data_IF_996161939416
#
_entry.id   IF_996161939416
#
_cell.length_a   1.000
_cell.length_b   1.000
_cell.length_c   1.000
_cell.angle_alpha   90.00
_cell.angle_beta   90.00
_cell.angle_gamma   90.00
#
_symmetry.space_group_name_H-M   'P 1'
#
loop_
_entity.id
_entity.type
_entity.pdbx_description
1 polymer ?
#
# COMPACT_ATOMS: atom_id res chain seq x y z
N UNK A 1 -9.76 -6.21 6.57
CA UNK A 1 -8.54 -7.31 6.60
C UNK A 1 -7.91 -6.87 6.98
N UNK A 2 -6.93 -5.32 6.65
CA UNK A 2 -5.65 -5.21 7.27
C UNK A 2 -6.30 -4.58 9.00
N UNK A 3 -7.11 -3.80 9.21
CA UNK A 3 -7.30 -3.46 10.50
C UNK A 3 -7.81 -4.52 11.40
N UNK A 4 -8.37 -5.60 10.74
CA UNK A 4 -8.84 -6.66 11.53
C UNK A 4 -7.87 -7.18 12.12
N UNK A 5 -6.45 -7.13 11.61
CA UNK A 5 -5.27 -8.36 12.17
C UNK A 5 -4.68 -7.66 13.37
N UNK A 6 -4.84 -6.18 13.11
CA UNK A 6 -4.35 -5.51 14.45
C UNK A 6 -4.79 -5.99 16.14
N UNK A 7 -5.71 -6.08 16.27
CA UNK A 7 -6.21 -6.38 17.64
C UNK A 7 -5.95 -7.44 17.98
N UNK A 8 -5.55 -9.24 16.74
CA UNK A 8 -5.05 -10.38 16.60
C UNK A 8 -3.35 -10.11 17.37
N UNK A 9 -3.18 -8.80 16.33
CA UNK A 9 -1.29 -8.95 16.27
C UNK A 9 -1.62 -8.84 18.41
N UNK A 10 -1.86 -7.42 18.68
CA UNK A 10 -1.58 -7.06 19.92
C UNK A 10 -2.25 -7.63 20.91
N UNK A 11 -2.97 -8.82 20.83
CA UNK A 11 -3.31 -9.89 21.75
C UNK A 11 -2.16 -10.83 21.60
N UNK A 12 -1.61 -11.44 20.53
CA UNK A 12 -0.35 -12.44 20.46
C UNK A 12 0.80 -11.39 20.73
N UNK A 13 1.07 -10.39 20.76
CA UNK A 13 2.01 -9.67 21.43
C UNK A 13 1.80 -9.77 23.07
N UNK A 14 0.55 -9.38 23.57
CA UNK A 14 0.26 -9.57 24.96
C UNK A 14 1.27 -11.15 25.55
N UNK A 15 0.81 -12.31 24.51
CA UNK A 15 0.89 -13.77 25.12
C UNK A 15 2.34 -13.56 25.18
N UNK A 16 2.73 -13.36 24.38
CA UNK A 16 4.82 -13.44 23.88
C UNK A 16 5.17 -12.95 24.75
N UNK A 17 4.98 -11.43 25.25
CA UNK A 17 5.56 -10.93 26.52
C UNK A 17 5.16 -11.61 28.04
N UNK A 18 3.82 -12.19 28.21
CA UNK A 18 3.74 -12.47 29.48
C UNK A 18 4.08 -14.00 29.48
N UNK A 19 4.54 -14.89 28.05
CA UNK A 19 5.31 -16.30 27.83
C UNK A 19 6.65 -16.13 28.59
N UNK A 20 7.31 -15.18 27.69
CA UNK A 20 8.68 -14.90 27.74
C UNK A 20 9.19 -14.53 29.14
N UNK A 21 8.33 -13.29 29.76
CA UNK A 21 8.48 -12.70 30.96
C UNK A 21 8.51 -13.91 32.60
N UNK A 22 7.65 -14.91 32.23
CA UNK A 22 7.60 -15.86 32.53
C UNK A 22 8.39 -16.85 32.63
N UNK A 23 9.21 -16.99 31.87
CA UNK A 23 10.49 -18.21 31.92
C UNK A 23 11.75 -17.23 32.26
N UNK A 24 11.86 -15.85 32.16
CA UNK A 24 12.55 -15.06 32.28
C UNK A 24 12.33 -15.15 34.26
N UNK A 25 11.15 -15.08 34.78
CA UNK A 25 11.00 -14.73 35.93
C UNK A 25 11.37 -16.21 36.55
N UNK A 26 11.11 -17.44 36.00
CA UNK A 26 11.54 -18.84 36.20
C UNK A 26 12.86 -19.38 36.81
N UNK A 27 13.61 -18.54 35.39
CA UNK A 27 14.89 -18.84 35.50
C UNK A 27 16.13 -18.39 36.43
N UNK A 28 15.94 -16.99 36.45
CA UNK A 28 16.32 -15.84 36.91
C UNK A 28 16.68 -15.94 38.21
N UNK A 29 17.49 -15.64 39.45
CA UNK A 29 17.12 -15.07 40.84
C UNK A 29 16.62 -14.33 41.08
N UNK A 30 15.55 -14.71 42.18
CA UNK A 30 15.08 -13.74 42.96
C UNK A 30 15.89 -12.05 43.05
N UNK A 31 17.28 -12.16 43.54
CA UNK A 31 17.91 -11.54 43.71
C UNK A 31 18.31 -10.07 42.43
N UNK A 32 17.70 -10.73 41.43
CA UNK A 32 18.06 -10.25 39.87
C UNK A 32 16.62 -9.72 39.62
N UNK A 33 16.13 -10.86 39.76
CA UNK A 33 14.59 -10.17 39.28
C UNK A 33 13.54 -10.63 40.38
N UNK A 34 13.22 -9.27 40.66
CA UNK A 34 12.30 -9.29 42.10
C UNK A 34 10.77 -9.32 42.17
N UNK A 35 10.24 -9.07 40.78
CA UNK A 35 9.28 -9.23 40.61
C UNK A 35 8.58 -9.61 39.02
N UNK A 36 7.30 -10.06 39.11
CA UNK A 36 7.27 -10.23 37.63
C UNK A 36 6.62 -9.13 36.38
N UNK A 37 6.74 -8.14 37.05
CA UNK A 37 6.54 -7.14 36.12
C UNK A 37 7.74 -6.52 36.15
N UNK A 38 8.95 -6.88 36.94
CA UNK A 38 10.07 -6.27 36.21
C UNK A 38 11.04 -6.83 34.95
N UNK A 39 10.68 -8.51 35.44
CA UNK A 39 10.50 -9.57 33.96
C UNK A 39 9.63 -8.84 33.08
N UNK A 40 8.31 -8.47 32.49
CA UNK A 40 8.27 -7.97 31.42
C UNK A 40 8.10 -6.77 31.21
N UNK A 41 9.04 -5.72 31.99
CA UNK A 41 9.95 -4.57 31.61
C UNK A 41 10.71 -5.08 30.85
N UNK A 42 12.04 -5.69 31.19
CA UNK A 42 12.54 -6.25 30.73
C UNK A 42 12.30 -7.08 29.08
N UNK A 43 11.54 -7.86 29.38
CA UNK A 43 10.87 -8.23 28.13
C UNK A 43 10.23 -7.75 26.84
N UNK A 44 9.79 -6.14 27.33
CA UNK A 44 9.32 -5.07 26.59
C UNK A 44 10.12 -4.45 26.05
N UNK A 45 11.32 -4.12 26.65
CA UNK A 45 12.48 -2.93 25.83
C UNK A 45 13.63 -3.75 25.44
N UNK A 46 13.92 -5.28 25.60
CA UNK A 46 14.47 -6.11 24.78
C UNK A 46 13.70 -6.34 23.08
N UNK A 47 12.36 -6.23 23.52
CA UNK A 47 11.65 -6.62 22.11
C UNK A 47 10.88 -5.54 21.54
N UNK A 48 11.27 -4.20 22.17
CA UNK A 48 11.26 -2.91 21.15
C UNK A 48 12.70 -2.51 20.56
N UNK A 49 13.49 -3.57 20.95
CA UNK A 49 15.14 -3.26 20.83
C UNK A 49 15.77 -2.02 21.48
N UNK A 50 15.21 -1.39 22.32
CA UNK A 50 15.19 -0.22 23.35
C UNK A 50 16.74 -0.38 24.00
N UNK A 51 16.47 -1.76 24.94
CA UNK A 51 17.75 -2.22 25.88
C UNK A 51 18.37 -1.13 26.71
N UNK A 52 17.58 -0.58 27.52
CA UNK A 52 18.05 0.63 28.59
C UNK A 52 19.27 -0.16 29.45
N UNK A 53 19.71 -1.46 29.91
CA UNK A 53 20.65 -1.74 30.42
C UNK A 53 20.50 -1.78 32.30
N UNK A 54 19.58 -1.78 32.32
CA UNK A 54 18.96 -1.32 33.65
C UNK A 54 18.67 -2.54 34.51
N UNK A 55 18.37 -3.47 33.55
CA UNK A 55 17.82 -5.20 34.03
C UNK A 55 18.68 -6.03 32.76
N UNK A 56 19.35 -6.97 33.20
CA UNK A 56 20.07 -8.08 32.63
C UNK A 56 19.75 -9.19 32.83
N UNK A 57 19.60 -10.67 32.06
CA UNK A 57 19.98 -11.99 32.82
C UNK A 57 21.64 -11.92 33.11
N UNK A 58 21.59 -12.42 34.41
CA UNK A 58 23.00 -12.65 35.06
C UNK A 58 22.99 -14.44 35.00
N UNK A 59 22.25 -15.01 34.62
CA UNK A 59 22.12 -16.44 34.52
C UNK A 59 22.46 -17.04 33.07
N UNK A 60 23.20 -17.94 32.71
CA UNK A 60 23.34 -18.46 31.58
C UNK A 60 22.38 -18.80 31.19
N UNK A 61 21.40 -19.36 31.64
CA UNK A 61 20.08 -20.04 31.09
C UNK A 61 18.95 -18.66 30.62
N UNK A 62 19.19 -17.75 31.51
CA UNK A 62 18.45 -16.38 31.11
C UNK A 62 18.69 -15.75 30.21
N UNK A 63 20.16 -15.72 29.70
CA UNK A 63 20.74 -15.43 28.36
C UNK A 63 20.44 -15.95 27.68
N UNK A 64 20.11 -17.07 27.47
CA UNK A 64 19.55 -18.49 26.27
C UNK A 64 18.16 -18.05 26.23
N UNK A 65 17.19 -17.76 26.63
CA UNK A 65 15.50 -17.40 26.98
C UNK A 65 16.39 -15.97 26.24
N UNK A 66 16.51 -15.01 26.85
CA UNK A 66 16.75 -13.37 26.17
C UNK A 66 17.11 -13.32 24.55
N UNK A 67 18.37 -14.40 24.57
CA UNK A 67 18.79 -14.65 23.25
C UNK A 67 17.10 -15.03 22.08
N UNK A 68 16.87 -16.26 22.37
CA UNK A 68 15.84 -16.39 21.89
C UNK A 68 14.16 -15.87 21.40
N UNK A 69 14.29 -15.02 22.85
CA UNK A 69 13.43 -13.75 22.57
C UNK A 69 14.08 -12.16 21.69
N UNK A 70 15.04 -11.95 21.68
CA UNK A 70 15.48 -11.00 20.15
C UNK A 70 15.23 -11.78 19.29
N UNK A 71 15.53 -12.91 18.64
CA UNK A 71 15.69 -13.71 16.93
C UNK A 71 13.84 -13.56 16.72
N UNK A 72 13.02 -14.34 17.93
CA UNK A 72 11.71 -14.08 18.15
C UNK A 72 11.47 -12.85 17.79
N UNK A 73 11.48 -11.97 18.68
CA UNK A 73 10.71 -10.58 18.49
C UNK A 73 11.24 -9.82 17.39
N UNK A 74 11.75 -9.58 17.04
CA UNK A 74 12.58 -9.14 15.62
C UNK A 74 11.71 -9.89 14.20
N UNK A 75 11.49 -11.06 14.48
CA UNK A 75 10.29 -11.12 13.55
C UNK A 75 8.88 -11.17 13.16
N UNK A 76 8.48 -11.19 14.61
CA UNK A 76 7.51 -10.88 14.70
C UNK A 76 6.92 -9.00 14.83
N UNK A 77 7.83 -7.95 15.10
CA UNK A 77 8.02 -7.07 14.89
C UNK A 77 8.23 -6.32 13.41
N UNK A 78 8.32 -7.01 12.63
CA UNK A 78 8.27 -6.80 11.24
C UNK A 78 6.70 -6.87 10.64
N UNK A 79 5.55 -7.84 10.96
CA UNK A 79 4.26 -7.97 10.87
C UNK A 79 3.50 -7.12 10.60
N UNK A 80 2.96 -6.17 11.60
CA UNK A 80 2.55 -5.05 11.51
C UNK A 80 3.11 -4.15 10.60
N UNK A 81 4.71 -3.63 10.91
CA UNK A 81 5.23 -2.72 9.99
C UNK A 81 4.70 -3.57 8.09
N UNK A 82 4.69 -4.31 7.62
CA UNK A 82 4.26 -5.32 6.52
C UNK A 82 2.88 -4.94 5.83
N UNK A 83 1.93 -5.13 7.03
CA UNK A 83 0.55 -4.80 6.98
C UNK A 83 0.08 -3.63 6.88
N UNK A 84 0.94 -2.90 7.30
CA UNK A 84 0.80 -1.20 7.11
C UNK A 84 0.99 -0.85 5.49
N UNK A 85 2.15 -1.17 5.87
CA UNK A 85 2.51 -0.91 4.50
C UNK A 85 2.12 -1.43 2.71
N UNK A 86 1.79 -2.61 3.36
CA UNK A 86 0.88 -3.11 2.29
C UNK A 86 -0.38 -2.28 2.11
N UNK A 87 -1.25 -2.08 2.76
CA UNK A 87 -2.69 -1.23 3.20
C UNK A 87 -2.25 -0.15 2.65
N UNK A 88 -0.90 0.97 2.79
CA UNK A 88 -0.56 2.28 2.32
C UNK A 88 0.09 2.02 0.92
N UNK A 89 0.56 0.88 0.58
CA UNK A 89 0.49 0.84 -1.35
C UNK A 89 -0.39 0.65 -2.07
N UNK A 90 -1.70 -0.25 -1.14
CA UNK A 90 -2.65 -0.14 -2.06
C UNK A 90 -3.30 1.25 -2.11
N UNK A 91 -3.78 1.84 -1.03
CA UNK A 91 -4.04 3.31 -1.25
C UNK A 91 -3.36 4.34 -1.93
N UNK A 92 -1.87 4.37 -1.85
CA UNK A 92 -1.10 5.02 -2.82
C UNK A 92 -1.26 4.93 -4.72
N UNK A 93 -1.13 3.35 -5.15
CA UNK A 93 -1.77 2.91 -6.13
C UNK A 93 -2.90 3.76 -6.56
N UNK A 94 -3.84 3.54 -5.55
CA UNK A 94 -5.21 3.58 -6.11
C UNK A 94 -5.60 5.46 -6.44
N UNK A 95 -4.68 6.87 -5.25
CA UNK A 95 -4.59 7.56 -5.64
C UNK A 95 -3.78 7.96 -6.50
N UNK A 96 -2.81 7.53 -7.21
CA UNK A 96 -2.40 7.81 -8.22
C UNK A 96 -3.02 7.80 -9.41
N UNK A 97 -3.06 6.93 -9.51
CA UNK A 97 -4.64 6.28 -10.88
C UNK A 97 -5.42 7.58 -10.66
N UNK A 98 -6.13 7.95 -10.10
CA UNK A 98 -6.74 8.63 -9.41
C UNK A 98 -6.86 10.29 -9.87
N UNK A 99 -5.35 10.46 -9.88
CA UNK A 99 -5.04 11.91 -9.83
C UNK A 99 -4.36 11.65 -11.48
N UNK A 100 -3.94 10.69 -12.15
CA UNK A 100 -3.96 10.45 -13.68
C UNK A 100 -5.22 10.99 -14.12
N UNK A 101 -6.22 10.53 -14.02
CA UNK A 101 -7.24 10.60 -14.71
C UNK A 101 -7.85 11.83 -14.42
N UNK A 102 -7.68 12.74 -13.59
CA UNK A 102 -8.22 14.15 -13.52
C UNK A 102 -7.16 14.88 -13.52
N UNK A 103 -5.88 15.05 -13.80
CA UNK A 103 -5.12 15.65 -14.55
C UNK A 103 -4.89 15.65 -16.26
N UNK A 104 -5.41 14.37 -16.53
CA UNK A 104 -6.20 13.69 -18.14
C UNK A 104 -6.97 15.04 -18.37
N UNK A 105 -7.65 14.71 -17.68
CA UNK A 105 -9.11 15.73 -17.76
C UNK A 105 -8.93 17.27 -17.67
N UNK A 106 -8.27 17.54 -17.05
CA UNK A 106 -7.98 18.48 -16.76
C UNK A 106 -7.11 19.30 -17.94
N UNK A 107 -6.50 18.70 -18.33
CA UNK A 107 -5.11 19.55 -19.63
C UNK A 107 -6.08 19.35 -21.07
N UNK A 108 -6.91 18.01 -21.07
CA UNK A 108 -8.18 18.33 -22.14
C UNK A 108 -9.13 19.51 -22.07
N UNK A 109 -9.78 19.88 -21.32
CA UNK A 109 -10.67 20.97 -20.67
C UNK A 109 -9.58 21.87 -21.18
N UNK A 110 -8.05 22.12 -20.89
CA UNK A 110 -7.74 23.26 -20.64
C UNK A 110 -6.99 23.57 -22.32
N UNK A 111 -7.54 22.17 -22.83
CA UNK A 111 -7.24 22.67 -24.80
C UNK A 111 -8.32 22.78 -25.07
N UNK A 112 -9.24 23.30 -24.30
CA UNK A 112 -10.99 23.74 -25.04
C UNK A 112 -11.43 22.60 -25.27
N UNK A 113 -10.71 20.59 -25.54
CA UNK A 113 -12.10 19.85 -25.46
C UNK A 113 -12.61 19.69 -24.44
N UNK A 114 -13.88 19.45 -25.16
CA UNK A 114 -15.42 19.16 -24.03
C UNK A 114 -15.57 17.48 -24.04
N UNK A 115 -16.64 17.19 -23.28
CA UNK A 115 -17.13 16.06 -23.43
C UNK A 115 -17.77 15.58 -24.91
N UNK A 116 -18.09 16.60 -25.86
CA UNK A 116 -18.58 16.38 -26.85
C UNK A 116 -17.42 16.23 -27.86
N UNK A 117 -16.53 16.83 -28.27
CA UNK A 117 -15.24 17.49 -28.59
C UNK A 117 -14.76 15.88 -28.43
N UNK A 118 -14.73 14.76 -27.64
CA UNK A 118 -14.22 13.92 -27.42
C UNK A 118 -13.70 12.79 -28.84
N UNK A 119 -15.57 12.40 -29.55
CA UNK A 119 -15.18 11.89 -30.54
C UNK A 119 -14.06 12.08 -31.71
N UNK A 120 -14.05 13.85 -31.98
CA UNK A 120 -13.21 14.12 -32.87
C UNK A 120 -11.56 14.25 -32.54
N UNK A 121 -11.42 14.04 -31.49
CA UNK A 121 -9.95 14.12 -30.29
C UNK A 121 -9.71 12.98 -30.59
N UNK A 122 -10.86 11.47 -30.54
CA UNK A 122 -10.46 10.04 -31.54
C UNK A 122 -10.12 9.66 -32.81
N UNK A 123 -10.93 10.70 -33.51
CA UNK A 123 -10.46 10.35 -35.07
C UNK A 123 -9.25 11.05 -35.65
N UNK A 124 -9.21 12.14 -34.80
CA UNK A 124 -7.80 12.48 -34.53
C UNK A 124 -6.15 12.02 -34.51
N UNK A 125 -6.77 11.39 -33.39
CA UNK A 125 -5.38 10.43 -33.26
C UNK A 125 -5.76 8.85 -33.55
N UNK A 126 -6.69 8.23 -34.32
CA UNK A 126 -7.04 6.92 -34.43
C UNK A 126 -6.30 6.74 -35.70
N UNK A 127 -5.26 6.13 -36.17
CA UNK A 127 -4.28 5.89 -37.09
C UNK A 127 -5.15 4.78 -37.48
N UNK A 128 -5.35 4.06 -37.17
CA UNK A 128 -5.96 2.81 -37.70
C UNK A 128 -7.69 2.82 -37.90
N UNK A 129 -8.19 3.78 -37.50
CA UNK A 129 -9.85 3.99 -38.42
C UNK A 129 -10.74 3.19 -37.97
N UNK A 130 -10.27 2.62 -36.31
CA UNK A 130 -10.95 1.44 -36.22
C UNK A 130 -12.49 2.65 -35.47
N UNK A 131 -12.36 4.04 -35.01
CA UNK A 131 -13.21 4.31 -34.20
C UNK A 131 -12.82 3.87 -32.47
N UNK A 132 -11.92 3.45 -32.35
CA UNK A 132 -11.22 3.43 -30.56
C UNK A 132 -9.60 3.72 -30.81
N UNK A 133 -9.09 3.75 -29.28
CA UNK A 133 -7.59 4.22 -29.51
C UNK A 133 -6.64 2.88 -28.78
N UNK A 134 -6.12 2.18 -29.52
CA UNK A 134 -5.56 1.13 -29.21
C UNK A 134 -3.82 1.69 -28.24
N UNK A 135 -3.76 1.45 -27.50
CA UNK A 135 -2.21 1.92 -26.73
C UNK A 135 -1.20 2.57 -27.00
N UNK A 136 -1.17 2.03 -28.63
CA UNK A 136 -0.05 2.89 -28.94
C UNK A 136 -0.53 4.52 -29.57
N UNK A 137 -1.45 4.61 -30.02
CA UNK A 137 -2.96 6.07 -30.25
C UNK A 137 -2.42 6.68 -28.96
N UNK A 138 -2.98 6.06 -27.98
CA UNK A 138 -3.62 6.43 -26.71
C UNK A 138 -2.01 6.80 -26.19
N UNK A 139 -0.90 6.01 -26.14
CA UNK A 139 0.43 6.44 -25.66
C UNK A 139 1.03 7.91 -26.68
N UNK A 140 0.87 8.02 -27.58
CA UNK A 140 0.92 9.17 -28.14
C UNK A 140 0.33 10.20 -28.34
N UNK A 141 -1.50 10.41 -27.82
CA UNK A 141 -1.92 11.09 -27.22
C UNK A 141 -1.50 11.66 -25.85
N UNK A 142 -1.02 10.71 -24.71
CA UNK A 142 -0.32 10.99 -23.84
C UNK A 142 1.11 11.84 -23.68
N UNK A 143 1.77 11.51 -24.61
CA UNK A 143 2.70 12.47 -24.73
C UNK A 143 2.80 13.14 -24.59
N UNK A 144 1.68 14.08 -26.09
CA UNK A 144 1.52 15.13 -26.72
C UNK A 144 0.75 16.11 -25.42
N UNK A 145 0.53 15.46 -24.60
CA UNK A 145 -0.22 16.18 -23.58
C UNK A 145 0.90 16.33 -22.20
N UNK A 146 1.80 15.87 -23.04
CA UNK A 146 3.29 16.27 -22.25
C UNK A 146 3.15 16.13 -20.48
N UNK A 147 2.39 15.64 -20.31
CA UNK A 147 2.34 14.57 -18.83
C UNK A 147 3.20 14.31 -17.75
N UNK A 148 4.62 14.42 -18.80
CA UNK A 148 5.23 13.75 -18.12
C UNK A 148 5.77 12.22 -17.66
N UNK A 149 5.01 11.39 -18.24
CA UNK A 149 4.72 9.97 -17.71
C UNK A 149 5.69 9.38 -18.38
N UNK A 150 5.95 8.04 -17.82
CA UNK A 150 7.07 6.62 -17.98
C UNK A 150 5.75 6.12 -18.67
N UNK A 151 6.20 4.67 -19.66
CA UNK A 151 5.91 3.74 -20.51
C UNK A 151 4.88 3.28 -19.64
N UNK A 152 5.06 2.86 -18.41
CA UNK A 152 4.90 1.72 -17.52
C UNK A 152 3.30 2.95 -17.17
N UNK A 153 3.43 3.81 -16.02
CA UNK A 153 2.40 4.42 -16.47
C UNK A 153 1.03 4.67 -16.87
N UNK A 154 1.51 4.97 -18.43
CA UNK A 154 0.81 5.26 -19.57
C UNK A 154 -0.14 3.98 -19.83
N UNK A 155 0.47 2.33 -19.50
CA UNK A 155 -0.16 1.27 -19.89
C UNK A 155 -0.89 1.20 -18.40
N UNK A 156 -0.95 1.16 -17.42
CA UNK A 156 -1.72 1.56 -16.24
C UNK A 156 -2.55 2.47 -16.62
N UNK A 157 -2.49 3.59 -16.71
CA UNK A 157 -3.62 4.71 -17.52
C UNK A 157 -4.45 4.06 -18.67
N UNK A 158 -3.74 3.04 -19.21
CA UNK A 158 -4.78 2.81 -20.50
C UNK A 158 -5.45 1.62 -19.80
N UNK A 159 -5.20 1.28 -19.12
CA UNK A 159 -5.84 -0.37 -18.59
C UNK A 159 -6.74 -0.28 -17.69
N UNK A 160 -6.77 1.75 -16.80
CA UNK A 160 -8.25 2.19 -16.63
C UNK A 160 -9.16 2.56 -17.17
N UNK A 161 -9.10 2.71 -18.51
CA UNK A 161 -10.09 3.15 -19.36
C UNK A 161 -11.07 2.31 -20.16
N UNK A 162 -9.94 1.22 -20.38
CA UNK A 162 -10.06 -0.53 -21.71
C UNK A 162 -11.07 -1.34 -20.15
N UNK A 163 -12.31 -1.23 -20.04
CA UNK A 163 -13.11 -1.69 -18.91
C UNK A 163 -13.57 -2.40 -19.27
N UNK A 164 -13.70 -2.88 -20.63
CA UNK A 164 -14.03 -4.21 -21.44
C UNK A 164 -13.30 -5.30 -21.84
N UNK A 165 -11.81 -4.84 -21.57
CA UNK A 165 -10.57 -6.05 -21.93
C UNK A 165 -10.27 -6.06 -23.22
N UNK A 166 -11.43 -4.94 -23.96
CA UNK A 166 -10.67 -5.38 -25.72
C UNK A 166 -9.30 -5.12 -25.86
N UNK A 167 -8.00 -4.43 -24.91
CA UNK A 167 -6.94 -3.95 -25.29
C UNK A 167 -7.53 -2.68 -26.46
N UNK A 168 -8.18 -2.64 -26.26
CA UNK A 168 -8.57 -1.14 -27.39
C UNK A 168 -9.40 0.25 -26.20
N UNK A 169 -9.52 1.45 -26.27
CA UNK A 169 -10.67 2.23 -25.69
C UNK A 169 -11.37 2.91 -26.55
N UNK A 170 -12.22 2.65 -25.94
CA UNK A 170 -13.72 3.34 -27.25
C UNK A 170 -13.95 4.82 -26.40
N UNK A 171 -14.74 5.67 -27.13
CA UNK A 171 -15.01 6.76 -26.51
C UNK A 171 -16.06 6.78 -25.43
N UNK A 172 -16.52 6.10 -25.16
CA UNK A 172 -17.82 5.55 -24.43
C UNK A 172 -17.24 5.64 -22.33
N UNK A 173 -16.46 4.32 -22.93
CA UNK A 173 -15.38 4.24 -21.65
C UNK A 173 -14.68 5.35 -21.29
N UNK A 174 -13.97 6.05 -22.39
CA UNK A 174 -13.15 7.18 -21.82
C UNK A 174 -13.55 8.31 -21.42
N UNK A 175 -15.15 8.64 -21.92
CA UNK A 175 -15.84 9.77 -21.23
C UNK A 175 -16.38 9.20 -19.84
N UNK A 176 -17.10 8.01 -20.13
CA UNK A 176 -16.99 7.04 -18.57
C UNK A 176 -16.19 7.70 -17.46
N UNK A 177 -14.83 7.32 -17.59
CA UNK A 177 -13.80 7.33 -16.80
C UNK A 177 -13.90 8.77 -16.69
N UNK A 178 -13.62 9.81 -17.66
CA UNK A 178 -12.81 11.85 -16.54
C UNK A 178 -14.17 11.85 -16.46
N UNK A 179 -15.60 11.71 -16.87
CA UNK A 179 -16.95 12.34 -16.74
C UNK A 179 -18.10 11.45 -15.79
N UNK A 180 -17.25 11.00 -14.79
CA UNK A 180 -18.81 9.61 -13.98
C UNK A 180 -20.05 10.72 -13.72
N UNK A 181 -21.36 10.57 -14.54
CA UNK A 181 -22.38 11.27 -14.27
C UNK A 181 -22.55 12.05 -15.20
N UNK A 182 -21.50 12.26 -16.25
CA UNK A 182 -22.50 12.62 -17.21
C UNK A 182 -23.31 12.53 -18.40
N UNK A 183 -24.48 12.11 -18.18
CA UNK A 183 -25.55 11.25 -18.86
C UNK A 183 -25.63 11.81 -20.63
N UNK A 184 -24.62 11.74 -21.11
CA UNK A 184 -24.98 12.60 -22.52
C UNK A 184 -25.16 11.55 -23.55
N UNK A 185 -25.42 10.06 -22.91
CA UNK A 185 -25.61 9.23 -23.91
C UNK A 185 -27.10 8.06 -22.89
N UNK A 186 -27.61 8.54 -22.17
CA UNK A 186 -28.53 7.59 -21.68
C UNK A 186 -29.65 8.21 -22.28
N UNK A 187 -29.90 7.85 -23.54
CA UNK A 187 -31.43 8.28 -24.61
C UNK A 187 -31.48 6.79 -24.94
#
# INVERSE_FOLDING_TARGET
MACEALPVLLFTLTIIVLSFSAFIYLVEPRENIEALPRAIWLTLVTMTTVGYGDLVPKTSAGSVVVSALIIGSQLYMAIPLGIVGGSFSRVWEDREHLLLIRRTRTRLLQWGYTPQDIVELFLFYDQSKTGELDLFDFSRMMKEMRLGLDPQRIQNLFKSFDADGSGKVDHEEFVSVLYPGCGLFAN
#
